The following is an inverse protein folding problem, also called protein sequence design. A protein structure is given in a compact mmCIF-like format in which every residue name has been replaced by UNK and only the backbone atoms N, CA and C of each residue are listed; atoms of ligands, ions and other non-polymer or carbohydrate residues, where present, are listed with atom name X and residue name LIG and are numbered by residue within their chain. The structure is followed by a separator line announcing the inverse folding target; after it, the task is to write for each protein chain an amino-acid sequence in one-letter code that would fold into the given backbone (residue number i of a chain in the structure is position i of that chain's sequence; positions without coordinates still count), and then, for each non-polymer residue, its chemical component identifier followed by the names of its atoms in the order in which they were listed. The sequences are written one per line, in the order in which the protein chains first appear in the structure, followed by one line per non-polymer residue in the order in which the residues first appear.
data_IF_331323112382
#
_entry.id   IF_331323112382
#
_cell.length_a   1.000
_cell.length_b   1.000
_cell.length_c   1.000
_cell.angle_alpha   90.00
_cell.angle_beta   90.00
_cell.angle_gamma   90.00
#
_symmetry.space_group_name_H-M   'P 1'
#
loop_
_entity.id
_entity.type
_entity.pdbx_description
1 polymer ?
#
# COMPACT_ATOMS: atom_id res chain seq x y z
N UNK A 1 1.00 -3.83 26.72
CA UNK A 1 -0.09 -4.69 25.61
C UNK A 1 -0.88 -3.44 25.09
N UNK A 2 -2.26 -2.69 26.04
CA UNK A 2 -2.65 -1.74 25.50
C UNK A 2 -1.99 -0.45 25.34
N UNK A 3 -1.05 -0.29 25.77
CA UNK A 3 -0.40 0.66 25.98
C UNK A 3 0.60 1.06 24.45
N UNK A 4 0.86 -0.13 24.47
CA UNK A 4 2.15 -0.46 23.09
C UNK A 4 1.22 -0.49 21.67
N UNK A 5 -0.06 -0.70 21.75
CA UNK A 5 -1.11 -0.73 20.74
C UNK A 5 -1.52 0.93 20.52
N UNK A 6 -2.08 1.60 21.28
CA UNK A 6 -2.21 3.20 21.61
C UNK A 6 -0.84 3.59 20.60
N UNK A 7 0.40 3.43 21.14
CA UNK A 7 1.85 4.45 21.24
C UNK A 7 2.25 4.03 19.20
N UNK A 8 1.62 2.74 18.93
CA UNK A 8 2.42 2.11 17.84
C UNK A 8 0.20 2.94 16.51
N UNK A 9 -0.16 3.44 17.17
CA UNK A 9 -0.87 4.21 16.02
C UNK A 9 -0.71 5.54 16.46
N UNK A 10 -0.54 6.19 17.44
CA UNK A 10 -0.11 7.46 17.70
C UNK A 10 1.32 8.07 16.54
N UNK A 11 2.04 6.62 16.91
CA UNK A 11 3.39 7.04 15.89
C UNK A 11 2.88 6.91 14.71
N UNK A 12 2.22 6.04 14.02
CA UNK A 12 1.67 6.26 12.45
C UNK A 12 0.83 7.53 12.45
N UNK A 13 0.20 7.93 13.20
CA UNK A 13 -0.32 9.28 13.11
C UNK A 13 0.75 10.46 12.55
N UNK A 14 1.67 10.15 13.77
CA UNK A 14 2.65 11.44 13.65
C UNK A 14 3.65 11.50 12.36
N UNK A 15 3.75 9.88 11.69
CA UNK A 15 4.74 9.73 10.57
C UNK A 15 3.72 10.41 9.24
N UNK A 16 2.55 10.55 9.17
CA UNK A 16 1.61 10.78 8.15
C UNK A 16 1.67 12.68 7.66
N UNK A 17 2.05 12.82 8.54
CA UNK A 17 2.61 14.84 8.53
C UNK A 17 3.76 14.78 7.60
N UNK A 18 4.67 14.05 7.91
CA UNK A 18 5.55 14.15 6.88
C UNK A 18 6.11 12.94 5.93
N UNK A 19 5.46 12.32 5.03
CA UNK A 19 5.27 11.24 4.13
C UNK A 19 5.32 11.62 2.89
N UNK A 20 6.09 11.87 1.94
CA UNK A 20 6.06 11.69 0.29
C UNK A 20 5.03 11.04 -0.48
N UNK A 21 4.65 10.10 -0.13
CA UNK A 21 3.98 8.61 -0.44
C UNK A 21 3.52 7.72 0.38
N UNK A 22 3.11 6.74 0.33
CA UNK A 22 2.50 5.64 1.21
C UNK A 22 2.51 4.26 -0.22
N UNK A 23 3.23 3.00 0.61
CA UNK A 23 3.34 1.64 -0.09
C UNK A 23 1.53 1.28 0.81
N UNK A 24 0.83 0.53 0.75
CA UNK A 24 -0.19 0.03 0.92
C UNK A 24 -0.03 -1.62 0.91
N UNK A 25 0.06 -2.18 1.78
CA UNK A 25 0.79 -3.28 1.22
C UNK A 25 -0.50 -4.23 1.43
N UNK A 26 -1.46 -5.28 0.87
CA UNK A 26 -2.83 -5.72 0.62
C UNK A 26 -2.45 -7.55 0.53
N UNK A 27 -3.47 -8.39 1.49
CA UNK A 27 -3.38 -9.70 0.90
C UNK A 27 -3.98 -9.76 -0.32
N UNK A 28 -3.40 -10.36 -1.21
CA UNK A 28 -4.45 -10.88 -2.25
C UNK A 28 -4.81 -12.44 -2.36
N UNK A 29 -4.91 -12.77 -1.43
CA UNK A 29 -6.10 -14.04 -1.04
C UNK A 29 -7.26 -13.26 -0.38
N UNK A 30 -7.17 -12.12 0.04
CA UNK A 30 -8.64 -11.39 0.93
C UNK A 30 -9.64 -10.65 -0.06
N UNK A 31 -10.88 -10.15 0.18
CA UNK A 31 -11.29 -9.66 -0.20
C UNK A 31 -10.87 -8.27 -0.36
N UNK A 32 -10.51 -7.25 -1.27
CA UNK A 32 -9.94 -6.03 -1.02
C UNK A 32 -10.85 -4.87 -0.61
N UNK A 33 -12.49 -5.09 -0.45
CA UNK A 33 -13.49 -4.05 -0.12
C UNK A 33 -13.37 -4.37 1.64
N UNK A 34 -12.52 -4.47 2.16
CA UNK A 34 -12.51 -4.39 3.75
C UNK A 34 -12.42 -2.97 3.83
N UNK A 35 -13.90 -3.00 5.42
CA UNK A 35 -14.29 -1.77 5.66
C UNK A 35 -12.40 -0.84 5.85
N UNK A 36 -11.35 -1.57 7.09
CA UNK A 36 -10.36 -0.78 6.27
C UNK A 36 -9.64 -0.63 5.67
N UNK A 37 -9.25 -1.32 4.47
CA UNK A 37 -8.83 -0.67 3.28
C UNK A 37 -9.71 0.50 2.64
N UNK A 38 -10.59 0.13 2.77
CA UNK A 38 -11.44 1.25 1.97
C UNK A 38 -11.23 2.70 2.74
N UNK A 39 -11.23 2.62 3.99
CA UNK A 39 -10.94 3.79 4.91
C UNK A 39 -9.80 4.35 4.56
N UNK A 40 -8.75 3.27 4.86
CA UNK A 40 -7.43 3.95 4.89
C UNK A 40 -7.19 4.82 3.19
N UNK A 41 -7.64 4.05 2.36
CA UNK A 41 -7.50 4.62 0.84
C UNK A 41 -8.38 5.80 1.13
N UNK A 42 -9.47 6.10 1.40
CA UNK A 42 -10.05 7.35 1.36
C UNK A 42 -9.30 8.39 2.38
N UNK A 43 -8.82 8.23 3.73
CA UNK A 43 -7.91 9.20 4.34
C UNK A 43 -6.88 9.75 3.18
N UNK A 44 -6.13 8.58 3.02
CA UNK A 44 -5.18 9.26 2.08
C UNK A 44 -5.40 9.90 0.92
N UNK A 45 -6.30 9.55 0.20
CA UNK A 45 -6.59 10.47 -0.85
C UNK A 45 -7.12 11.38 -0.56
N UNK A 46 -7.51 12.06 0.78
CA UNK A 46 -8.12 13.23 1.02
C UNK A 46 -7.05 13.95 1.59
N UNK A 47 -5.94 13.43 1.90
CA UNK A 47 -4.57 13.92 1.97
C UNK A 47 -3.53 14.43 1.00
N UNK A 48 -4.09 14.15 -0.18
CA UNK A 48 -3.81 14.35 -1.53
C UNK A 48 -2.00 13.60 -1.37
N UNK A 49 -2.48 12.38 -0.52
CA UNK A 49 -0.72 11.63 -0.67
C UNK A 49 -0.83 10.65 -1.74
N UNK A 50 0.43 10.41 -2.66
CA UNK A 50 0.74 9.37 -3.95
C UNK A 50 0.67 8.23 -3.24
N UNK A 51 -0.49 7.15 -3.79
CA UNK A 51 -0.03 5.44 -3.34
C UNK A 51 -0.24 4.80 -4.22
N UNK A 52 1.00 4.06 -3.61
CA UNK A 52 0.93 2.28 -4.59
C UNK A 52 0.92 1.48 -3.39
N UNK A 53 -0.26 0.63 -4.31
CA UNK A 53 -0.51 -1.02 -4.04
C UNK A 53 0.32 -1.61 -4.37
N UNK A 54 0.98 -2.59 -3.04
CA UNK A 54 1.91 -3.79 -3.53
C UNK A 54 1.02 -4.64 -2.84
N UNK A 55 0.21 -5.73 -4.19
CA UNK A 55 -0.74 -6.70 -3.99
C UNK A 55 0.28 -7.93 -3.68
N UNK A 56 -0.26 -8.33 -1.86
CA UNK A 56 1.31 -9.32 -1.92
C UNK A 56 0.74 -10.73 -1.40
N UNK A 57 1.76 -11.76 -1.41
CA UNK A 57 0.84 -13.26 -1.65
C UNK A 57 0.44 -13.61 -2.79
N UNK A 58 1.22 -13.25 -3.71
CA UNK A 58 0.93 -13.61 -4.73
C UNK A 58 1.57 -15.30 -5.16
N UNK A 59 2.39 -15.93 -4.38
CA UNK A 59 2.76 -16.95 -4.27
C UNK A 59 1.36 -18.35 -3.71
N UNK A 60 0.60 -17.70 -3.17
CA UNK A 60 -0.39 -17.99 -2.72
C UNK A 60 -1.28 -18.79 -3.45
N UNK A 61 -1.85 -19.81 -3.85
CA UNK A 61 -3.13 -20.50 -4.10
C UNK A 61 -4.21 -19.49 -4.18
N UNK A 62 -5.36 -19.37 -5.03
CA UNK A 62 -6.30 -18.34 -4.80
C UNK A 62 -6.09 -16.59 -5.07
N UNK A 63 -4.62 -16.39 -4.97
CA UNK A 63 -4.36 -14.86 -5.16
C UNK A 63 -5.18 -14.44 -6.42
N UNK A 64 -5.48 -13.70 -6.21
CA UNK A 64 -5.96 -12.69 -7.02
C UNK A 64 -5.69 -10.86 -7.15
N UNK A 65 -4.10 -10.89 -7.53
CA UNK A 65 -4.14 -9.46 -7.26
C UNK A 65 -4.64 -8.64 -8.58
N UNK A 66 -5.12 -8.89 -9.32
CA UNK A 66 -6.02 -8.67 -10.68
C UNK A 66 -7.45 -7.87 -10.17
N UNK A 67 -7.87 -8.71 -9.07
CA UNK A 67 -9.16 -8.15 -8.17
C UNK A 67 -9.18 -7.22 -7.31
N UNK A 68 -7.87 -6.61 -6.80
CA UNK A 68 -7.35 -5.72 -6.01
C UNK A 68 -7.22 -4.60 -7.46
N UNK A 69 -6.40 -4.57 -8.49
CA UNK A 69 -6.52 -3.79 -9.34
C UNK A 69 -7.94 -3.29 -9.98
N UNK A 70 -8.83 -3.63 -9.98
CA UNK A 70 -10.02 -3.89 -10.45
C UNK A 70 -10.53 -2.73 -9.06
N UNK A 71 -10.68 -3.35 -8.17
CA UNK A 71 -11.51 -2.28 -6.98
C UNK A 71 -10.56 -0.94 -6.79
N UNK A 72 -9.41 -1.00 -6.74
CA UNK A 72 -8.85 0.88 -6.99
C UNK A 72 -8.01 0.56 -8.20
N UNK A 73 -8.59 0.90 -9.04
CA UNK A 73 -8.29 1.46 -10.73
C UNK A 73 -7.66 2.85 -10.64
N UNK A 74 -7.55 3.46 -10.23
CA UNK A 74 -7.08 4.86 -9.87
C UNK A 74 -5.51 4.83 -9.53
N UNK A 75 -5.59 3.87 -8.35
CA UNK A 75 -3.90 2.97 -8.00
C UNK A 75 -3.30 2.06 -8.98
N UNK A 76 -1.66 2.65 -8.64
CA UNK A 76 -0.71 1.93 -9.27
C UNK A 76 -1.13 0.64 -8.31
N UNK A 77 -0.66 -0.33 -8.76
CA UNK A 77 -0.59 -1.87 -8.22
C UNK A 77 -0.07 -2.68 -8.61
N UNK A 78 1.30 -3.18 -8.12
CA UNK A 78 2.24 -4.09 -7.78
C UNK A 78 2.25 -5.50 -7.82
N UNK A 79 1.76 -6.53 -8.26
CA UNK A 79 1.65 -7.82 -7.82
C UNK A 79 2.82 -8.10 -7.19
N UNK A 80 3.43 -8.51 -5.66
CA UNK A 80 4.31 -9.21 -5.11
C UNK A 80 3.91 -10.51 -4.11
N UNK A 81 5.35 -11.41 -4.24
CA UNK A 81 5.46 -12.27 -3.15
C UNK A 81 6.88 -12.11 -2.48
N UNK A 82 6.32 -11.17 -1.27
CA UNK A 82 6.83 -10.73 -0.21
C UNK A 82 8.34 -11.94 0.49
N UNK A 83 7.68 -13.03 0.21
CA UNK A 83 8.14 -14.62 1.04
C UNK A 83 8.98 -14.90 0.11
N UNK A 84 8.60 -14.83 -1.32
CA UNK A 84 9.45 -15.63 -2.21
C UNK A 84 10.75 -14.41 -2.70
N UNK A 85 10.31 -12.76 -2.92
CA UNK A 85 11.28 -11.77 -3.42
C UNK A 85 10.92 -11.91 -4.54
N UNK A 86 9.67 -12.39 -4.77
CA UNK A 86 9.18 -11.94 -6.69
C UNK A 86 8.42 -10.49 -7.13
N UNK A 87 9.24 -10.40 -7.76
CA UNK A 87 8.57 -8.71 -8.45
C UNK A 87 8.60 -7.40 -7.87
N UNK A 88 9.49 -8.20 -6.45
CA UNK A 88 10.36 -6.73 -6.10
C UNK A 88 11.04 -5.76 -6.59
N UNK A 89 11.96 -5.83 -7.89
CA UNK A 89 11.85 -5.04 -8.23
C UNK A 89 11.58 -4.14 -9.40
N UNK A 90 10.46 -4.97 -9.89
CA UNK A 90 9.20 -3.90 -10.29
C UNK A 90 8.46 -2.80 -9.22
N UNK A 91 8.25 -3.31 -8.47
CA UNK A 91 7.99 -2.75 -6.77
C UNK A 91 8.88 -1.22 -6.87
N UNK A 92 10.27 -1.55 -7.01
CA UNK A 92 11.32 -0.45 -6.42
C UNK A 92 10.93 0.12 -7.36
N UNK A 93 11.16 -0.15 -9.19
CA UNK A 93 11.30 0.99 -10.47
C UNK A 93 9.58 1.77 -9.99
N UNK A 94 8.43 1.49 -9.41
CA UNK A 94 7.08 2.41 -9.50
C UNK A 94 7.34 3.20 -8.36
N UNK A 95 7.81 2.66 -7.51
CA UNK A 95 7.88 3.63 -5.97
C UNK A 95 9.03 4.56 -6.80
N UNK A 96 10.09 4.53 -7.43
CA UNK A 96 10.77 5.49 -7.89
C UNK A 96 10.06 6.69 -8.85
N UNK A 97 9.45 5.69 -9.94
CA UNK A 97 8.51 6.55 -10.52
C UNK A 97 7.44 7.55 -9.84
N UNK A 98 7.01 7.19 -8.77
CA UNK A 98 5.69 7.65 -8.02
C UNK A 98 6.47 8.65 -7.48
N UNK A 99 7.68 8.01 -6.45
CA UNK A 99 7.76 9.38 -5.18
C UNK A 99 8.79 10.11 -5.43
N UNK A 100 9.57 9.40 -6.76
CA UNK A 100 11.05 10.27 -6.88
C UNK A 100 10.96 11.26 -7.69
N UNK A 101 9.42 11.86 -7.58
CA UNK A 101 9.75 13.61 -8.49
C UNK A 101 9.32 14.73 -7.40
N UNK A 102 8.96 13.99 -5.95
CA UNK A 102 8.79 14.76 -4.93
C UNK A 102 10.30 16.37 -4.72
N UNK A 103 11.55 15.73 -5.33
CA UNK A 103 12.62 16.47 -5.04
C UNK A 103 13.07 17.24 -6.05
N UNK A 104 12.62 17.98 -7.25
CA UNK A 104 12.43 19.08 -7.78
C UNK A 104 12.75 20.10 -7.01
N UNK A 105 13.12 20.67 -6.14
CA UNK A 105 12.62 22.53 -5.76
C UNK A 105 14.41 22.61 -5.33
#
# INVERSE_FOLDING_TARGET
RAKEATEGVIEAIRWLDNVDGVILLMDSTKNPFTQVNVTIIGNLEARDLPVLIAANKIDLDGSTPATIKSAFPQHDVVPISALTGYNIEMLYEVMVKLFGKARRK
#
